data_IF_149247684526
#
_entry.id   IF_149247684526
#
_cell.length_a   1.000
_cell.length_b   1.000
_cell.length_c   1.000
_cell.angle_alpha   90.00
_cell.angle_beta   90.00
_cell.angle_gamma   90.00
#
_symmetry.space_group_name_H-M   'P 1'
#
loop_
_entity.id
_entity.type
_entity.pdbx_description
1 polymer ?
#
# COMPACT_ATOMS: atom_id res chain seq x y z
N UNK A 1 0.52 -22.56 -13.47
CA UNK A 1 0.72 -22.22 -12.56
C UNK A 1 1.02 -22.67 -10.44
N UNK A 2 0.52 -23.65 -10.75
CA UNK A 2 1.67 -24.30 -9.20
C UNK A 2 3.50 -24.53 -9.74
N UNK A 3 3.53 -25.03 -10.50
CA UNK A 3 5.43 -24.37 -11.34
C UNK A 3 6.17 -22.86 -11.05
N UNK A 4 5.11 -22.01 -11.45
CA UNK A 4 5.67 -20.75 -11.23
C UNK A 4 5.31 -20.08 -9.65
N UNK A 5 4.36 -20.84 -9.01
CA UNK A 5 4.39 -20.41 -7.41
C UNK A 5 5.32 -21.31 -7.04
N UNK A 6 5.34 -22.69 -6.94
CA UNK A 6 6.34 -23.12 -6.25
C UNK A 6 8.18 -22.69 -6.65
N UNK A 7 8.13 -22.00 -7.80
CA UNK A 7 9.35 -21.05 -8.02
C UNK A 7 9.58 -19.49 -7.51
N UNK A 8 8.41 -18.75 -7.02
CA UNK A 8 8.77 -17.96 -6.20
C UNK A 8 8.49 -18.22 -5.34
N UNK A 9 7.69 -19.24 -4.46
CA UNK A 9 7.91 -19.41 -2.90
C UNK A 9 9.80 -19.80 -2.75
N UNK A 10 10.16 -20.48 -3.47
CA UNK A 10 11.75 -20.14 -3.02
C UNK A 10 12.62 -19.21 -3.12
N UNK A 11 11.99 -17.89 -3.23
CA UNK A 11 12.52 -16.26 -3.55
C UNK A 11 11.88 -16.17 -2.33
N UNK A 12 10.77 -16.14 -1.67
CA UNK A 12 10.53 -16.29 0.08
C UNK A 12 9.87 -14.71 -0.15
N UNK A 13 9.13 -14.30 -1.13
CA UNK A 13 8.55 -13.59 -1.11
C UNK A 13 6.65 -13.52 -0.87
N UNK A 14 5.87 -12.87 -0.87
CA UNK A 14 4.43 -13.09 -0.88
C UNK A 14 3.89 -12.88 -2.14
N UNK A 15 2.88 -14.32 -2.63
CA UNK A 15 2.71 -14.40 -3.73
C UNK A 15 1.40 -14.06 -4.36
N UNK A 16 0.92 -12.84 -4.87
CA UNK A 16 -0.17 -12.36 -5.26
C UNK A 16 -0.20 -12.91 -7.01
N UNK A 17 -1.79 -13.07 -7.35
CA UNK A 17 -2.12 -12.51 -8.23
C UNK A 17 -3.22 -11.73 -9.04
N UNK A 18 -2.72 -10.81 -9.56
CA UNK A 18 -4.16 -10.26 -10.39
C UNK A 18 -4.99 -11.03 -11.30
N UNK A 19 -6.52 -11.23 -10.66
CA UNK A 19 -7.01 -11.92 -11.35
C UNK A 19 -8.28 -11.19 -12.44
N UNK A 20 -8.98 -11.45 -13.69
CA UNK A 20 -9.46 -11.09 -14.43
C UNK A 20 -10.61 -10.32 -13.17
N UNK A 21 -11.43 -9.09 -14.20
CA UNK A 21 -12.66 -8.48 -13.53
C UNK A 21 -13.47 -9.45 -13.09
N UNK A 22 -14.34 -10.25 -12.05
CA UNK A 22 -15.60 -10.79 -11.73
C UNK A 22 -16.24 -11.51 -12.97
N UNK A 23 -16.60 -10.17 -13.99
CA UNK A 23 -17.50 -10.41 -14.52
C UNK A 23 -17.19 -11.46 -16.22
N UNK A 24 -15.81 -11.00 -15.97
CA UNK A 24 -14.58 -11.85 -17.46
C UNK A 24 -13.92 -13.11 -16.31
N UNK A 25 -14.51 -14.19 -15.63
CA UNK A 25 -14.08 -15.16 -15.23
C UNK A 25 -13.19 -15.05 -13.83
N UNK A 26 -12.59 -13.86 -13.28
CA UNK A 26 -12.25 -13.80 -12.05
C UNK A 26 -12.73 -14.80 -10.92
N UNK A 27 -13.77 -15.25 -10.95
CA UNK A 27 -14.21 -16.65 -9.81
C UNK A 27 -13.57 -17.41 -10.41
N UNK A 28 -13.18 -17.88 -11.73
CA UNK A 28 -12.17 -19.01 -12.05
C UNK A 28 -10.48 -18.94 -11.62
N UNK A 29 -10.43 -17.61 -11.54
CA UNK A 29 -8.70 -17.36 -11.48
C UNK A 29 -8.99 -17.50 -9.63
N UNK A 30 -9.64 -17.34 -9.09
CA UNK A 30 -9.81 -17.46 -7.29
C UNK A 30 -9.62 -18.37 -7.35
N UNK A 31 -10.93 -19.59 -7.85
CA UNK A 31 -10.88 -21.51 -7.28
C UNK A 31 -9.04 -22.16 -7.70
N UNK A 32 -8.88 -21.15 -9.19
CA UNK A 32 -7.48 -22.10 -9.12
C UNK A 32 -6.61 -21.25 -8.41
N UNK A 33 -6.14 -20.20 -8.02
CA UNK A 33 -5.58 -19.59 -6.87
C UNK A 33 -5.56 -20.06 -5.95
N UNK A 34 -6.90 -20.35 -4.80
CA UNK A 34 -7.07 -21.11 -3.74
C UNK A 34 -6.00 -22.55 -3.97
N UNK A 35 -6.34 -23.04 -5.11
CA UNK A 35 -5.47 -24.55 -5.12
C UNK A 35 -3.83 -24.79 -4.90
N UNK A 36 -3.58 -23.76 -5.15
CA UNK A 36 -1.71 -23.25 -5.59
C UNK A 36 -1.57 -22.77 -4.46
N UNK A 37 -1.76 -22.46 -3.51
CA UNK A 37 -0.66 -21.43 -2.48
C UNK A 37 -0.47 -19.90 -2.71
N UNK A 38 -1.53 -19.25 -3.50
CA UNK A 38 -1.48 -18.01 -3.38
C UNK A 38 -1.87 -17.16 -2.26
N UNK A 39 -1.35 -16.24 -1.73
CA UNK A 39 -1.89 -15.86 -0.61
C UNK A 39 -2.64 -14.36 -1.03
N UNK A 40 -2.26 -13.96 -1.61
CA UNK A 40 -2.71 -12.56 -2.22
C UNK A 40 -3.73 -12.41 -3.64
N UNK A 41 -4.99 -11.61 -3.32
CA UNK A 41 -5.73 -11.34 -4.41
C UNK A 41 -5.41 -10.16 -4.86
N UNK A 42 -5.03 -9.66 -6.30
CA UNK A 42 -5.93 -8.29 -6.58
C UNK A 42 -6.70 -8.21 -7.44
N UNK A 43 -7.69 -7.32 -6.82
CA UNK A 43 -8.78 -7.20 -7.84
C UNK A 43 -8.86 -6.31 -8.40
N UNK A 44 -8.74 -6.54 -9.73
CA UNK A 44 -9.21 -5.48 -10.51
C UNK A 44 -10.81 -4.93 -10.91
N UNK A 45 -10.85 -3.59 -11.43
CA UNK A 45 -12.22 -2.70 -11.39
C UNK A 45 -13.25 -3.20 -10.17
N UNK A 46 -12.85 -3.10 -8.83
CA UNK A 46 -13.58 -2.78 -7.68
C UNK A 46 -14.38 -2.02 -7.32
N UNK A 47 -15.73 -2.73 -6.82
CA UNK A 47 -16.80 -1.95 -6.20
C UNK A 47 -16.85 -2.83 -5.14
N UNK A 48 -17.83 -2.24 -4.75
CA UNK A 48 -18.18 -2.72 -2.74
C UNK A 48 -18.66 -3.71 -3.33
N UNK A 49 -19.86 -4.19 -4.47
CA UNK A 49 -20.21 -5.72 -4.44
C UNK A 49 -19.19 -6.63 -5.07
N UNK A 50 -18.44 -6.01 -6.16
CA UNK A 50 -17.00 -7.01 -6.56
C UNK A 50 -16.42 -7.52 -4.86
N UNK A 51 -15.87 -6.58 -4.48
CA UNK A 51 -15.07 -6.82 -3.20
C UNK A 51 -15.75 -7.94 -2.10
N UNK A 52 -16.66 -7.30 -1.87
CA UNK A 52 -17.50 -8.79 -0.88
C UNK A 52 -17.72 -9.62 -1.77
N UNK A 53 -17.95 -9.87 -3.11
CA UNK A 53 -17.90 -10.93 -3.49
C UNK A 53 -16.79 -11.72 -3.51
N UNK A 54 -15.68 -11.67 -4.35
CA UNK A 54 -14.20 -11.62 -3.73
C UNK A 54 -13.81 -12.10 -2.47
N UNK A 55 -14.07 -11.22 -1.41
CA UNK A 55 -13.64 -12.09 0.05
C UNK A 55 -14.68 -13.11 0.57
N UNK A 56 -15.85 -13.29 -0.36
CA UNK A 56 -16.43 -14.81 0.14
C UNK A 56 -16.16 -15.52 -0.27
N UNK A 57 -14.92 -15.92 -1.70
CA UNK A 57 -14.79 -16.65 -2.53
C UNK A 57 -13.15 -17.00 -2.42
N UNK A 58 -12.52 -16.49 -1.85
CA UNK A 58 -11.21 -15.79 -1.24
C UNK A 58 -11.15 -16.27 -0.17
N UNK A 59 -12.19 -16.46 0.37
CA UNK A 59 -12.25 -16.75 2.26
C UNK A 59 -10.89 -16.30 3.46
N UNK A 60 -10.06 -17.15 3.61
CA UNK A 60 -8.74 -16.62 4.11
C UNK A 60 -7.58 -15.94 3.47
N UNK A 61 -7.86 -15.90 2.04
CA UNK A 61 -6.95 -15.30 1.15
C UNK A 61 -7.00 -14.11 1.01
N UNK A 62 -5.79 -13.10 1.33
CA UNK A 62 -5.51 -11.30 1.32
C UNK A 62 -6.19 -10.81 0.18
N UNK A 63 -6.68 -10.01 0.57
CA UNK A 63 -7.04 -8.69 -0.70
C UNK A 63 -6.76 -7.40 -0.94
N UNK A 64 -6.26 -6.96 -2.56
CA UNK A 64 -6.00 -5.95 -2.37
C UNK A 64 -7.11 -5.40 -3.71
N UNK A 65 -8.13 -4.38 -3.64
CA UNK A 65 -8.90 -3.85 -4.47
C UNK A 65 -8.04 -3.03 -5.22
N UNK A 66 -8.79 -2.69 -6.60
CA UNK A 66 -8.15 -1.49 -7.39
C UNK A 66 -9.09 -0.52 -7.92
N UNK A 67 -8.77 0.75 -7.10
CA UNK A 67 -10.04 1.59 -7.34
C UNK A 67 -9.47 2.38 -8.93
N UNK A 68 -9.75 2.08 -9.47
CA UNK A 68 -9.84 2.31 -11.33
C UNK A 68 -11.12 2.99 -11.84
N UNK A 69 -11.83 3.86 -11.12
CA UNK A 69 -12.65 4.49 -11.89
C UNK A 69 -13.26 5.46 -10.63
N UNK A 70 -13.86 6.92 -11.24
CA UNK A 70 -14.49 7.67 -10.21
C UNK A 70 -15.67 7.46 -9.21
N UNK A 71 -16.26 6.18 -9.87
CA UNK A 71 -17.46 5.75 -9.21
C UNK A 71 -16.43 5.31 -8.14
N UNK A 72 -15.40 4.26 -8.18
CA UNK A 72 -14.78 3.33 -7.22
C UNK A 72 -14.20 4.27 -5.94
N UNK A 73 -13.78 5.29 -6.98
CA UNK A 73 -12.79 6.37 -5.89
C UNK A 73 -14.05 6.98 -4.92
N UNK A 74 -15.18 7.52 -5.18
CA UNK A 74 -16.17 8.01 -4.27
C UNK A 74 -16.23 7.08 -3.91
N UNK A 75 -16.31 6.20 -3.64
CA UNK A 75 -16.68 4.63 -2.91
C UNK A 75 -15.70 3.85 -2.16
N UNK A 76 -14.14 4.54 -1.83
CA UNK A 76 -13.28 3.84 -1.86
C UNK A 76 -13.25 3.09 -0.14
N UNK A 77 -13.32 3.80 0.45
CA UNK A 77 -13.82 3.31 1.60
C UNK A 77 -15.09 2.38 2.49
N UNK A 78 -15.81 2.10 1.33
CA UNK A 78 -17.13 1.07 1.20
C UNK A 78 -16.16 -0.43 0.68
N UNK A 79 -15.15 0.01 0.02
CA UNK A 79 -14.53 -0.90 -0.89
C UNK A 79 -13.87 -1.85 0.14
N UNK A 80 -12.84 -0.57 0.82
CA UNK A 80 -11.60 -0.81 1.91
C UNK A 80 -12.57 -1.64 2.89
N UNK A 81 -13.58 -1.14 3.71
CA UNK A 81 -14.28 -2.25 4.24
C UNK A 81 -15.02 -3.28 4.21
N UNK A 82 -14.88 -3.95 2.71
CA UNK A 82 -15.85 -4.65 2.38
C UNK A 82 -16.08 -6.13 2.98
N UNK A 83 -14.22 -6.34 3.74
CA UNK A 83 -14.33 -7.29 4.33
C UNK A 83 -12.75 -7.37 5.45
N UNK A 84 -12.63 -8.44 6.20
CA UNK A 84 -11.43 -7.98 7.05
C UNK A 84 -10.34 -8.72 6.45
N UNK A 85 -10.81 -9.28 5.17
CA UNK A 85 -9.36 -9.87 4.60
C UNK A 85 -8.78 -8.94 3.08
N UNK A 86 -9.31 -8.01 3.34
CA UNK A 86 -9.27 -6.67 2.74
C UNK A 86 -7.92 -6.08 3.59
N UNK A 87 -6.38 -6.46 2.81
CA UNK A 87 -5.04 -5.86 3.21
C UNK A 87 -4.75 -4.48 2.73
N UNK A 88 -5.31 -3.98 1.68
CA UNK A 88 -4.48 -2.88 1.12
C UNK A 88 -5.94 -2.51 0.24
N UNK A 89 -5.41 -1.40 0.22
CA UNK A 89 -6.03 -0.91 -1.30
C UNK A 89 -5.16 -0.07 -2.39
N UNK A 90 -5.40 -0.46 -3.80
CA UNK A 90 -4.88 0.31 -4.88
C UNK A 90 -5.46 1.22 -5.62
N UNK A 91 -4.73 2.11 -6.58
CA UNK A 91 -5.40 2.91 -7.45
C UNK A 91 -4.83 2.46 -8.82
N UNK A 92 -5.95 1.97 -9.45
CA UNK A 92 -5.36 1.66 -11.25
C UNK A 92 -4.91 3.01 -11.93
N UNK A 93 -3.68 3.31 -12.10
CA UNK A 93 -4.07 5.05 -12.51
C UNK A 93 -4.39 5.16 -14.02
N UNK A 94 -3.83 4.41 -14.77
CA UNK A 94 -4.38 4.45 -16.44
C UNK A 94 -6.08 4.44 -16.32
N UNK A 95 -6.23 3.45 -16.01
CA UNK A 95 -8.08 2.98 -16.21
C UNK A 95 -8.68 4.08 -15.05
N UNK A 96 -8.33 4.48 -13.87
CA UNK A 96 -9.30 5.60 -13.58
C UNK A 96 -8.83 7.10 -14.29
N UNK A 97 -7.84 7.35 -14.74
CA UNK A 97 -7.14 8.31 -16.15
C UNK A 97 -8.23 8.18 -17.66
N UNK A 98 -8.22 6.76 -18.09
CA UNK A 98 -9.15 6.26 -19.03
C UNK A 98 -10.79 7.15 -18.31
N UNK A 99 -10.97 6.31 -17.15
CA UNK A 99 -12.02 6.89 -16.71
C UNK A 99 -12.96 8.12 -16.67
N UNK A 100 -11.36 8.96 -16.04
CA UNK A 100 -11.69 10.33 -16.22
C UNK A 100 -11.90 11.06 -17.41
N UNK A 101 -11.44 10.29 -18.51
CA UNK A 101 -11.53 11.28 -19.60
C UNK A 101 -10.06 12.39 -19.89
N UNK A 102 -9.29 12.06 -18.97
CA UNK A 102 -7.98 12.63 -19.10
C UNK A 102 -6.73 12.37 -18.80
N UNK A 103 -5.33 12.66 -19.47
CA UNK A 103 -4.52 11.61 -19.08
C UNK A 103 -4.13 11.45 -17.74
N UNK A 104 -2.92 10.52 -17.72
CA UNK A 104 -2.53 10.18 -16.14
C UNK A 104 -1.41 11.15 -15.52
N UNK A 105 -1.83 12.04 -15.05
CA UNK A 105 -1.03 13.45 -14.77
C UNK A 105 -0.94 13.51 -13.21
N UNK A 106 0.20 14.18 -12.66
CA UNK A 106 0.16 14.29 -11.28
C UNK A 106 -1.04 15.34 -10.29
N UNK A 107 -1.43 16.34 -11.29
CA UNK A 107 -2.42 17.12 -11.57
C UNK A 107 -3.58 16.28 -10.84
N UNK A 108 -4.55 15.43 -11.62
CA UNK A 108 -5.20 14.41 -11.74
C UNK A 108 -5.37 13.36 -10.69
N UNK A 109 -4.07 12.46 -10.71
CA UNK A 109 -3.95 11.70 -9.72
C UNK A 109 -3.16 11.66 -7.79
N UNK A 110 -3.18 12.62 -7.67
CA UNK A 110 -2.54 13.49 -6.63
C UNK A 110 -3.97 13.61 -5.65
N UNK A 111 -4.60 14.13 -6.20
CA UNK A 111 -6.33 14.05 -5.22
C UNK A 111 -7.05 12.61 -5.26
N UNK A 112 -6.83 11.82 -6.65
CA UNK A 112 -7.15 10.42 -6.01
C UNK A 112 -6.28 9.82 -5.37
N UNK A 113 -4.76 9.96 -5.34
CA UNK A 113 -4.48 9.28 -4.73
C UNK A 113 -4.28 9.52 -2.79
N UNK A 114 -4.88 10.71 -2.57
CA UNK A 114 -4.89 11.02 -1.39
C UNK A 114 -6.29 10.66 -0.98
N UNK A 115 -7.42 10.80 -1.34
CA UNK A 115 -8.97 9.97 -1.51
C UNK A 115 -8.44 8.80 -1.48
N UNK A 116 -7.91 8.16 -2.03
CA UNK A 116 -7.01 6.62 -1.54
C UNK A 116 -6.76 5.90 -0.42
N UNK A 117 -5.72 6.77 -0.23
CA UNK A 117 -4.77 6.99 1.34
C UNK A 117 -5.79 7.32 2.18
N UNK A 118 -6.62 8.44 2.27
CA UNK A 118 -7.63 8.23 3.37
C UNK A 118 -8.38 7.08 3.61
N UNK A 119 -9.14 6.22 2.89
CA UNK A 119 -10.04 5.79 2.64
C UNK A 119 -9.35 4.10 3.56
N UNK A 120 -7.83 3.60 2.83
CA UNK A 120 -7.31 2.74 3.15
C UNK A 120 -6.77 2.81 4.70
N UNK A 121 -6.40 4.05 5.46
CA UNK A 121 -6.28 4.41 5.88
C UNK A 121 -6.89 4.23 7.44
N UNK A 122 -8.48 4.92 6.95
CA UNK A 122 -9.74 4.72 7.89
C UNK A 122 -10.37 2.78 7.88
N UNK A 123 -9.63 2.50 7.11
CA UNK A 123 -10.15 0.98 7.40
C UNK A 123 -8.91 0.12 8.14
N UNK A 124 -7.64 0.88 7.99
CA UNK A 124 -7.11 0.34 8.93
C UNK A 124 -6.32 -0.79 7.87
N UNK A 125 -6.26 -0.24 6.47
CA UNK A 125 -5.68 -1.47 5.53
C UNK A 125 -4.29 -0.42 4.84
N UNK A 126 -3.71 -1.30 4.58
CA UNK A 126 -2.37 -0.46 3.46
C UNK A 126 -2.46 0.06 2.37
N UNK A 127 -2.81 1.71 1.95
CA UNK A 127 -2.60 1.91 0.43
C UNK A 127 -1.31 2.28 0.07
N UNK A 128 -1.41 1.49 -1.26
CA UNK A 128 -0.39 1.21 -2.34
C UNK A 128 -0.94 1.94 -3.86
N UNK A 129 0.10 3.51 -3.71
CA UNK A 129 -0.34 4.28 -4.81
C UNK A 129 0.77 4.86 -5.25
N UNK A 130 0.56 5.45 -6.57
CA UNK A 130 1.58 5.84 -7.00
C UNK A 130 1.06 6.96 -7.58
N UNK A 131 0.85 8.12 -7.48
CA UNK A 131 0.28 9.26 -7.96
C UNK A 131 0.85 9.63 -9.58
N UNK A 132 1.57 8.71 -10.21
CA UNK A 132 2.02 8.93 -11.73
C UNK A 132 1.56 8.10 -12.58
N UNK A 133 1.78 7.94 -13.95
CA UNK A 133 2.05 7.26 -14.65
C UNK A 133 2.76 5.65 -14.10
N UNK A 134 2.77 4.84 -14.16
CA UNK A 134 3.84 3.44 -14.09
C UNK A 134 3.96 2.74 -15.24
N UNK A 135 3.48 3.20 -16.25
CA UNK A 135 3.67 2.21 -17.72
C UNK A 135 5.22 2.95 -18.03
N UNK A 136 5.38 4.62 -18.26
CA UNK A 136 6.61 4.83 -18.34
C UNK A 136 7.84 4.56 -17.37
N UNK A 137 8.55 3.25 -17.84
CA UNK A 137 9.71 2.76 -17.10
C UNK A 137 11.07 3.42 -17.59
N UNK A 138 10.77 3.74 -18.48
CA UNK A 138 12.13 4.71 -18.80
C UNK A 138 12.59 5.77 -18.12
N UNK A 139 11.53 6.41 -17.76
CA UNK A 139 11.82 7.67 -16.72
C UNK A 139 11.62 7.96 -15.20
N UNK A 140 13.12 6.53 -14.83
CA UNK A 140 13.21 6.62 -13.73
C UNK A 140 13.13 7.48 -12.51
N UNK A 141 13.81 8.92 -13.16
CA UNK A 141 13.60 10.13 -11.99
C UNK A 141 12.07 10.84 -11.67
N UNK A 142 11.34 10.32 -12.75
CA UNK A 142 9.81 10.69 -12.57
C UNK A 142 9.04 9.55 -11.84
N UNK A 143 9.36 8.40 -11.45
CA UNK A 143 8.86 7.84 -10.98
C UNK A 143 9.03 7.63 -9.66
N UNK A 144 10.57 7.79 -9.22
CA UNK A 144 10.81 8.12 -8.14
C UNK A 144 10.43 9.14 -7.07
N UNK A 145 10.01 10.11 -8.34
CA UNK A 145 9.85 11.97 -7.78
C UNK A 145 7.96 11.51 -7.30
N UNK A 146 7.50 10.91 -8.04
CA UNK A 146 5.84 10.09 -7.40
C UNK A 146 5.84 9.36 -6.76
N UNK A 147 6.78 8.48 -6.39
CA UNK A 147 6.64 7.69 -5.06
C UNK A 147 6.99 8.33 -4.33
N UNK A 148 8.06 9.37 -4.02
CA UNK A 148 8.72 10.10 -3.01
C UNK A 148 7.06 11.22 -2.28
N UNK A 149 6.38 11.61 -3.64
CA UNK A 149 5.37 12.44 -3.29
C UNK A 149 4.33 11.37 -2.71
N UNK A 150 3.86 10.14 -2.91
CA UNK A 150 3.56 8.97 -2.62
C UNK A 150 3.39 8.94 -1.30
N UNK A 151 4.63 8.68 -0.76
CA UNK A 151 4.71 8.55 1.07
C UNK A 151 5.16 9.62 1.38
N UNK A 152 5.20 10.86 1.24
CA UNK A 152 4.68 12.03 1.30
C UNK A 152 3.28 12.42 2.36
N UNK A 153 2.34 11.52 1.16
CA UNK A 153 0.92 11.49 1.49
C UNK A 153 0.36 10.38 2.36
N UNK A 154 1.42 9.79 2.87
CA UNK A 154 0.89 9.08 3.66
C UNK A 154 0.41 7.44 2.66
N UNK A 155 1.42 6.91 1.41
CA UNK A 155 1.31 5.77 0.89
C UNK A 155 2.26 4.84 1.68
N UNK A 156 1.60 3.33 1.59
CA UNK A 156 2.65 2.31 2.09
C UNK A 156 3.56 1.90 0.93
N UNK A 157 2.94 1.84 -0.07
CA UNK A 157 3.77 1.43 -1.36
C UNK A 157 3.57 1.44 -2.36
N UNK A 158 3.90 0.82 -3.52
CA UNK A 158 2.94 1.12 -5.03
C UNK A 158 2.87 -0.31 -5.80
N UNK A 159 2.30 -0.07 -6.88
CA UNK A 159 2.56 -1.42 -7.81
C UNK A 159 3.75 -1.30 -8.78
N UNK A 160 4.49 -2.07 -9.19
CA UNK A 160 5.92 -1.78 -10.25
C UNK A 160 5.26 -2.88 -10.93
N UNK A 161 5.71 -2.31 -12.32
CA UNK A 161 5.48 -2.96 -13.68
C UNK A 161 6.95 -3.71 -14.39
N UNK A 162 7.91 -3.20 -14.37
CA UNK A 162 9.33 -3.41 -14.39
C UNK A 162 10.39 -3.45 -13.01
N UNK A 163 11.49 -4.47 -13.18
CA UNK A 163 12.17 -4.81 -12.14
C UNK A 163 12.78 -3.60 -11.12
N UNK A 164 13.30 -2.76 -12.29
CA UNK A 164 13.77 -1.10 -11.55
C UNK A 164 12.74 -0.39 -10.74
N UNK A 165 11.99 -0.47 -11.18
CA UNK A 165 10.34 0.26 -9.86
C UNK A 165 9.98 -0.60 -8.86
N UNK A 166 10.76 -1.80 -8.58
CA UNK A 166 10.91 -2.44 -7.58
C UNK A 166 12.32 -1.96 -6.66
N UNK A 167 13.31 -1.75 -7.20
CA UNK A 167 14.59 -0.91 -6.36
C UNK A 167 14.07 0.23 -5.61
N UNK A 168 13.22 1.31 -6.91
CA UNK A 168 13.02 2.18 -6.55
C UNK A 168 11.96 1.85 -4.72
N UNK A 169 10.99 1.31 -5.42
CA UNK A 169 9.96 1.45 -4.78
C UNK A 169 10.89 1.15 -2.64
N UNK A 170 11.22 -0.15 -3.01
CA UNK A 170 11.73 -0.55 -1.88
C UNK A 170 12.79 0.51 -1.09
N UNK A 171 13.57 1.68 -1.76
CA UNK A 171 14.43 2.51 -1.48
C UNK A 171 13.90 3.59 -1.34
N UNK A 172 12.74 3.85 -1.76
CA UNK A 172 11.78 5.04 -1.13
C UNK A 172 10.71 5.18 -0.07
N UNK A 173 10.25 3.83 0.17
CA UNK A 173 9.23 3.36 1.06
C UNK A 173 9.78 2.58 2.56
N UNK A 174 11.06 2.25 2.24
CA UNK A 174 11.97 2.11 3.54
C UNK A 174 12.27 3.24 4.28
N UNK A 175 12.34 3.38 5.42
CA UNK A 175 12.71 4.36 6.35
C UNK A 175 14.16 4.31 6.09
N UNK A 176 15.08 5.71 6.12
CA UNK A 176 16.51 6.04 6.07
C UNK A 176 16.89 5.62 7.56
N UNK A 177 18.60 5.73 7.48
CA UNK A 177 19.08 5.44 8.71
C UNK A 177 18.75 6.38 9.55
N UNK A 178 18.99 7.67 8.95
CA UNK A 178 18.87 9.00 9.70
C UNK A 178 17.14 8.86 10.17
N UNK A 179 15.80 8.77 9.74
CA UNK A 179 15.07 8.74 10.20
C UNK A 179 14.55 7.88 11.19
N UNK A 180 15.51 6.56 10.72
CA UNK A 180 15.32 5.79 11.47
C UNK A 180 15.88 5.88 13.34
N UNK A 181 17.54 6.58 13.11
CA UNK A 181 18.08 7.11 14.46
C UNK A 181 17.05 7.98 14.90
N UNK A 182 16.58 9.29 14.23
CA UNK A 182 15.89 10.47 14.98
C UNK A 182 14.22 9.45 15.91
N UNK A 183 13.45 8.79 15.29
CA UNK A 183 13.02 7.56 15.79
C UNK A 183 13.00 7.17 16.97
N UNK A 184 13.97 6.52 17.09
CA UNK A 184 14.87 6.11 18.18
C UNK A 184 14.82 6.67 18.97
N UNK A 185 15.62 8.46 19.13
CA UNK A 185 15.63 9.20 19.80
C UNK A 185 14.64 9.82 20.63
N UNK A 186 13.72 9.74 19.39
CA UNK A 186 12.52 10.34 19.83
C UNK A 186 11.78 9.50 21.28
N UNK A 187 11.80 8.20 21.16
CA UNK A 187 11.29 7.01 21.85
C UNK A 187 11.78 7.10 22.63
N UNK A 188 13.08 6.82 23.05
CA UNK A 188 14.00 7.14 24.29
C UNK A 188 13.92 7.87 25.10
N UNK A 189 13.61 9.58 24.52
CA UNK A 189 13.45 10.57 25.14
C UNK A 189 11.96 10.54 25.35
N UNK A 190 11.06 10.16 25.21
CA UNK A 190 9.75 9.64 26.08
C UNK A 190 9.25 9.29 26.48
N UNK A 191 10.47 8.16 27.02
CA UNK A 191 10.51 6.82 27.71
C UNK A 191 11.12 6.95 29.41
N UNK A 192 12.35 8.25 29.14
CA UNK A 192 13.34 8.86 29.75
C UNK A 192 11.67 10.04 30.61
N UNK A 193 10.95 10.97 29.94
CA UNK A 193 10.70 11.97 30.68
C UNK A 193 9.31 11.19 31.60
N UNK A 194 9.06 10.26 30.76
CA UNK A 194 7.37 9.11 31.14
C UNK A 194 7.99 8.68 32.95
N UNK A 195 9.25 8.24 33.06
CA UNK A 195 10.43 7.91 34.13
C UNK A 195 9.95 8.79 35.60
N UNK A 196 10.58 10.10 34.85
CA UNK A 196 10.78 11.45 35.65
C UNK A 196 9.49 11.78 36.22
N UNK A 197 8.02 11.49 35.68
CA UNK A 197 7.16 11.84 35.77
C UNK A 197 6.72 13.45 35.09
N UNK A 198 7.56 13.20 34.04
CA UNK A 198 6.91 14.83 32.95
C UNK A 198 6.10 14.44 32.25
N UNK A 199 5.05 15.42 32.12
CA UNK A 199 4.16 14.63 31.05
C UNK A 199 4.63 14.81 29.64
N UNK A 200 5.51 15.58 29.04
CA UNK A 200 6.40 15.69 27.96
C UNK A 200 7.62 15.79 27.75
N UNK A 201 7.97 15.30 26.83
CA UNK A 201 9.29 15.42 26.47
C UNK A 201 9.85 16.55 25.40
N UNK A 202 11.11 17.33 25.15
CA UNK A 202 10.89 17.91 24.00
C UNK A 202 12.39 17.95 23.34
N UNK A 203 12.30 18.02 22.08
CA UNK A 203 13.56 18.24 21.42
C UNK A 203 13.88 19.06 20.54
N UNK A 204 14.56 19.78 20.42
CA UNK A 204 14.73 21.09 19.15
C UNK A 204 13.88 21.83 19.27
N UNK A 205 13.41 22.15 20.68
CA UNK A 205 12.17 23.40 20.92
C UNK A 205 10.78 22.69 20.13
N UNK A 206 10.75 21.55 19.92
CA UNK A 206 9.45 20.48 19.74
C UNK A 206 9.06 19.50 20.70
N UNK A 207 7.62 20.11 20.56
CA UNK A 207 6.77 18.63 21.91
C UNK A 207 7.24 17.41 21.18
N UNK A 208 7.58 16.22 21.88
CA UNK A 208 7.23 15.20 22.06
C UNK A 208 6.06 14.61 22.44
N UNK A 209 5.24 14.91 21.68
CA UNK A 209 3.85 14.44 22.37
C UNK A 209 3.20 12.55 21.54
N UNK A 210 2.27 12.31 22.50
CA UNK A 210 1.78 10.85 21.46
C UNK A 210 1.68 10.81 20.50
N UNK A 211 1.34 11.79 19.40
CA UNK A 211 1.22 11.59 18.00
C UNK A 211 2.72 11.74 17.58
N UNK A 212 3.84 12.29 18.16
CA UNK A 212 5.12 12.40 17.60
C UNK A 212 5.35 11.18 17.81
N UNK A 213 4.98 10.70 19.09
CA UNK A 213 6.34 9.04 19.64
C UNK A 213 5.32 8.08 18.72
N UNK A 214 4.18 7.82 18.56
CA UNK A 214 3.68 7.05 18.00
C UNK A 214 4.60 7.25 16.54
N UNK A 215 3.66 8.06 15.53
CA UNK A 215 4.93 8.05 14.14
C UNK A 215 6.34 7.22 14.16
N UNK A 216 7.14 7.99 15.49
CA UNK A 216 8.44 7.29 15.58
C UNK A 216 8.52 5.77 15.70
N UNK A 217 7.59 4.90 16.67
CA UNK A 217 7.65 4.09 16.71
C UNK A 217 6.88 3.18 15.88
N UNK A 218 5.97 3.85 14.65
CA UNK A 218 5.59 3.04 13.46
C UNK A 218 6.99 3.21 12.56
N UNK A 219 8.15 3.83 12.53
CA UNK A 219 9.02 4.54 11.71
C UNK A 219 9.93 3.22 11.88
N UNK A 220 10.07 2.72 13.36
CA UNK A 220 11.03 1.77 13.65
C UNK A 220 10.38 0.32 13.50
N UNK A 221 9.52 0.17 13.75
CA UNK A 221 8.64 -1.15 13.49
C UNK A 221 8.35 -1.58 11.65
N UNK A 222 8.45 -0.67 10.88
CA UNK A 222 8.60 -0.97 10.12
C UNK A 222 10.25 -1.01 9.29
N UNK A 223 11.22 -0.50 9.81
CA UNK A 223 12.25 -0.78 9.27
C UNK A 223 12.73 -2.20 9.73
N UNK A 224 12.43 -2.58 11.19
CA UNK A 224 12.67 -3.93 11.70
C UNK A 224 11.84 -5.02 10.90
N UNK A 225 10.47 -4.72 10.35
CA UNK A 225 10.01 -5.38 9.53
C UNK A 225 10.70 -5.69 7.74
N UNK A 226 11.45 -5.02 7.53
CA UNK A 226 12.18 -4.97 6.66
C UNK A 226 13.92 -5.94 6.62
N UNK A 227 14.27 -5.68 8.22
CA UNK A 227 15.28 -5.88 8.44
C UNK A 227 15.23 -7.61 8.57
N UNK A 228 13.99 -7.83 8.58
CA UNK A 228 13.71 -9.64 9.55
C UNK A 228 12.72 -10.47 7.98
N UNK A 229 12.66 -9.74 6.75
CA UNK A 229 12.77 -10.35 5.95
C UNK A 229 13.89 -11.00 4.95
N UNK A 230 13.93 -11.61 4.54
CA UNK A 230 14.82 -12.69 4.08
C UNK A 230 15.42 -12.09 2.79
#
# INVERSE_FOLDING_TARGET
MSEAVSHLEAAGGDIAVRINPLHLGGIDDINVSMATGVELIVLPQATGTAARQAARQTGAIRLIPLIESPRALINALPIAEASTNVIGLGLGVEDYSTKMGAPPTPDLLIPAAFQVIQSARAAGCEPLVIPDTIAEYTDLTRFETAAKKARALGASGGFAIHPTQVEILNRVFMPTAEEFSEAQEIVRLAQEASQKGDAIATKNGKMLDEPVVARAQSTIARREHFSNQP
#
